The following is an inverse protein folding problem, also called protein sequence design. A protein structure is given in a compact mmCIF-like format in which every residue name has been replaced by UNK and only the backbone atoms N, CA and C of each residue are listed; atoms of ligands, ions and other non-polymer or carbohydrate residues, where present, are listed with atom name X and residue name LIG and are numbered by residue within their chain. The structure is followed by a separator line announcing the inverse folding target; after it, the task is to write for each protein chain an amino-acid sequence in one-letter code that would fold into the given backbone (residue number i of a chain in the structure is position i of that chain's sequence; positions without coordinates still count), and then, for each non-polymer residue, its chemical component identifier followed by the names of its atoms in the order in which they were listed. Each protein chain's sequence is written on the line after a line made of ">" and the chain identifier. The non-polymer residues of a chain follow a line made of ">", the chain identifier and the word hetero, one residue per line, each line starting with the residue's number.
data_IF_454765108910
#
_entry.id   IF_454765108910
#
_cell.length_a   1.000
_cell.length_b   1.000
_cell.length_c   1.000
_cell.angle_alpha   90.00
_cell.angle_beta   90.00
_cell.angle_gamma   90.00
#
_symmetry.space_group_name_H-M   'P 1'
#
loop_
_entity.id
_entity.type
_entity.pdbx_description
1 polymer ?
#
# COMPACT_ATOMS: atom_id res chain seq x y z
N UNK A 1 3.81 -17.09 23.91
CA UNK A 1 4.78 -16.92 22.85
C UNK A 1 4.36 -16.96 21.57
N UNK A 2 2.98 -17.55 21.06
CA UNK A 2 2.89 -17.34 19.70
C UNK A 2 2.58 -15.56 19.62
N UNK A 3 1.88 -14.78 20.33
CA UNK A 3 1.58 -13.30 19.59
C UNK A 3 2.98 -12.64 19.41
N UNK A 4 4.33 -12.77 19.95
CA UNK A 4 5.48 -11.96 19.94
C UNK A 4 5.77 -12.33 18.60
N UNK A 5 5.78 -14.01 18.23
CA UNK A 5 6.09 -14.05 16.79
C UNK A 5 5.08 -13.30 15.52
N UNK A 6 3.87 -13.05 15.56
CA UNK A 6 2.65 -12.54 14.94
C UNK A 6 3.27 -11.34 14.94
N UNK A 7 3.28 -10.69 15.99
CA UNK A 7 3.69 -8.82 15.89
C UNK A 7 5.16 -8.57 15.04
N UNK A 8 5.99 -9.94 15.07
CA UNK A 8 6.77 -9.42 14.44
C UNK A 8 6.59 -9.74 12.78
N UNK A 9 6.22 -10.69 12.61
CA UNK A 9 5.99 -10.76 11.24
C UNK A 9 4.98 -9.79 10.42
N UNK A 10 3.97 -9.46 11.41
CA UNK A 10 2.86 -8.09 10.71
C UNK A 10 3.59 -6.96 10.77
N UNK A 11 4.85 -6.95 11.34
CA UNK A 11 5.95 -5.24 11.60
C UNK A 11 6.75 -5.48 10.20
N UNK A 12 7.15 -7.17 9.80
CA UNK A 12 7.97 -6.74 8.78
C UNK A 12 7.22 -7.14 7.36
N UNK A 13 5.66 -7.92 7.44
CA UNK A 13 5.26 -7.63 6.28
C UNK A 13 4.37 -6.38 5.83
N UNK A 14 4.40 -5.56 6.41
CA UNK A 14 4.24 -4.29 6.58
C UNK A 14 4.70 -3.27 5.62
N UNK A 15 5.75 -3.59 6.66
CA UNK A 15 7.31 -2.61 5.98
C UNK A 15 7.86 -3.27 4.57
N UNK A 16 7.79 -4.15 4.59
CA UNK A 16 7.99 -5.22 2.69
C UNK A 16 7.00 -4.23 1.59
N UNK A 17 5.38 -4.48 2.25
CA UNK A 17 4.67 -3.93 1.31
C UNK A 17 4.45 -2.48 1.19
N UNK A 18 4.87 -1.42 2.07
CA UNK A 18 5.00 0.03 1.95
C UNK A 18 6.54 -0.28 1.06
N UNK A 19 7.64 -0.50 1.12
CA UNK A 19 8.79 -0.68 0.47
C UNK A 19 8.84 -0.89 -1.23
N UNK A 20 8.10 -1.86 -1.28
CA UNK A 20 7.63 -2.83 -3.35
C UNK A 20 6.60 -2.25 -3.29
N UNK A 21 5.37 -1.94 -2.69
CA UNK A 21 3.62 -1.74 -3.08
C UNK A 21 3.72 -0.45 -3.15
N UNK A 22 4.48 0.65 -2.52
CA UNK A 22 4.03 1.93 -2.99
C UNK A 22 4.87 2.45 -4.82
N UNK A 23 6.58 2.05 -4.61
CA UNK A 23 7.23 2.01 -6.24
C UNK A 23 6.43 1.45 -7.20
N UNK A 24 5.64 0.02 -6.60
CA UNK A 24 5.27 -0.38 -7.81
C UNK A 24 3.86 0.06 -8.48
N UNK A 25 2.80 0.27 -7.66
CA UNK A 25 2.31 1.02 -7.82
C UNK A 25 2.44 2.11 -8.49
N UNK A 26 3.21 3.01 -8.16
CA UNK A 26 3.86 4.18 -9.18
C UNK A 26 4.23 3.74 -10.28
N UNK A 27 5.18 2.95 -10.08
CA UNK A 27 5.52 2.47 -12.01
C UNK A 27 4.60 1.88 -12.68
N UNK A 28 3.61 0.94 -12.21
CA UNK A 28 1.94 0.40 -12.53
C UNK A 28 1.95 1.56 -13.41
N UNK A 29 1.00 2.94 -12.66
CA UNK A 29 0.76 4.03 -13.22
C UNK A 29 1.31 4.41 -14.13
N UNK A 30 2.81 4.57 -14.54
CA UNK A 30 3.72 5.35 -15.54
C UNK A 30 3.13 4.45 -16.50
N UNK A 31 3.76 2.80 -16.33
CA UNK A 31 3.31 2.03 -17.16
C UNK A 31 1.66 2.00 -18.27
N UNK A 32 1.38 2.11 -17.53
CA UNK A 32 -0.43 2.27 -17.93
C UNK A 32 -0.61 3.62 -18.97
N UNK A 33 0.11 5.03 -18.19
CA UNK A 33 -0.31 6.03 -19.15
C UNK A 33 0.27 6.50 -20.39
N UNK A 34 1.96 5.57 -20.13
CA UNK A 34 3.15 5.33 -21.19
C UNK A 34 2.81 4.37 -22.20
N UNK A 35 1.82 3.17 -21.85
CA UNK A 35 2.36 1.76 -22.97
C UNK A 35 1.25 1.63 -23.28
N UNK A 36 0.11 2.37 -22.66
CA UNK A 36 -1.67 1.19 -23.06
C UNK A 36 -1.86 2.11 -24.16
N UNK A 37 -2.50 0.95 -25.44
CA UNK A 37 -3.32 1.77 -26.15
C UNK A 37 -4.60 1.85 -26.07
N UNK A 38 -5.02 2.92 -27.07
CA UNK A 38 -6.13 3.44 -26.68
C UNK A 38 -7.19 2.17 -26.69
N UNK A 39 -7.59 1.33 -27.28
CA UNK A 39 -8.57 1.16 -27.13
C UNK A 39 -8.84 0.06 -25.74
N UNK A 40 -7.52 0.02 -25.01
CA UNK A 40 -8.00 -1.15 -23.61
C UNK A 40 -8.61 0.16 -22.58
N UNK A 41 -8.68 1.31 -22.50
CA UNK A 41 -8.71 2.49 -21.45
C UNK A 41 -9.90 2.00 -20.34
N UNK A 42 -10.91 1.34 -20.67
CA UNK A 42 -12.00 1.37 -19.35
C UNK A 42 -11.10 0.15 -18.56
N UNK A 43 -10.52 -0.77 -19.17
CA UNK A 43 -9.54 -1.43 -18.41
C UNK A 43 -8.02 -0.88 -17.53
N UNK A 44 -7.83 -0.25 -18.20
CA UNK A 44 -6.74 0.92 -17.49
C UNK A 44 -7.19 2.18 -16.95
N UNK A 45 -8.47 2.38 -16.74
CA UNK A 45 -9.22 3.13 -15.82
C UNK A 45 -9.15 2.80 -14.58
N UNK A 46 -9.48 1.17 -14.46
CA UNK A 46 -10.17 0.71 -13.50
C UNK A 46 -8.46 0.12 -12.41
N UNK A 47 -7.48 -0.28 -13.28
CA UNK A 47 -6.39 -0.86 -12.80
C UNK A 47 -5.56 0.82 -12.44
N UNK A 48 -6.08 2.30 -12.53
CA UNK A 48 -5.33 3.37 -12.10
C UNK A 48 -6.40 3.35 -10.51
N UNK A 49 -7.63 3.24 -10.81
CA UNK A 49 -8.19 3.46 -9.81
C UNK A 49 -7.78 2.21 -8.33
N UNK A 50 -7.47 0.93 -8.89
CA UNK A 50 -6.79 0.23 -8.24
C UNK A 50 -5.72 0.46 -7.58
N UNK A 51 -4.92 1.26 -8.39
CA UNK A 51 -3.54 1.36 -7.78
C UNK A 51 -3.44 2.65 -6.82
N UNK A 52 -4.28 3.73 -7.03
CA UNK A 52 -4.65 4.91 -6.14
C UNK A 52 -5.44 4.44 -4.90
N UNK A 53 -6.57 3.47 -4.70
CA UNK A 53 -7.24 2.81 -3.79
C UNK A 53 -5.51 1.68 -3.28
N UNK A 54 -4.93 1.35 -3.71
CA UNK A 54 -3.97 0.62 -2.95
C UNK A 54 -2.17 1.71 -2.23
N UNK A 55 -2.42 2.22 -2.71
CA UNK A 55 -1.34 4.00 -2.17
C UNK A 55 -2.31 4.45 -0.86
N UNK A 56 -3.63 4.65 -1.01
CA UNK A 56 -4.38 5.41 0.14
C UNK A 56 -5.07 4.26 0.82
N UNK A 57 -4.64 2.98 0.90
CA UNK A 57 -4.92 2.09 1.63
C UNK A 57 -3.49 2.10 2.53
N UNK A 58 -2.10 1.88 1.82
CA UNK A 58 -1.09 1.74 2.37
C UNK A 58 -0.66 3.54 3.11
N UNK A 59 -1.08 3.91 3.10
CA UNK A 59 -1.28 5.21 3.62
C UNK A 59 -2.26 5.51 5.52
N UNK A 60 -3.62 4.89 5.34
CA UNK A 60 -4.00 5.33 6.05
C UNK A 60 -3.65 3.86 6.93
N UNK A 61 -3.38 2.96 6.71
CA UNK A 61 -2.34 1.80 7.62
C UNK A 61 -1.64 2.21 8.02
N UNK A 62 -0.84 3.02 7.22
CA UNK A 62 0.75 4.09 7.88
C UNK A 62 0.30 4.87 9.51
N UNK A 63 -0.78 5.44 8.94
CA UNK A 63 -1.66 6.52 10.02
C UNK A 63 -2.37 5.51 11.42
N UNK A 64 -2.56 4.12 11.02
CA UNK A 64 -3.34 3.79 12.29
C UNK A 64 -2.55 3.45 12.94
N UNK A 65 -1.39 2.63 12.63
CA UNK A 65 -0.30 2.13 13.31
C UNK A 65 0.52 3.67 13.84
N UNK A 66 0.50 4.66 13.33
CA UNK A 66 1.68 5.74 14.01
C UNK A 66 0.58 6.49 15.22
N UNK A 67 -1.16 6.37 15.08
CA UNK A 67 -1.90 6.52 16.12
C UNK A 67 -2.40 5.72 17.41
N UNK A 68 -2.33 4.37 17.13
CA UNK A 68 -1.69 3.23 18.02
C UNK A 68 -0.90 3.73 18.48
N UNK A 69 0.80 3.33 18.26
CA UNK A 69 1.45 3.72 18.75
C UNK A 69 2.00 5.27 19.97
N UNK A 70 1.44 5.62 19.43
CA UNK A 70 1.01 7.31 20.27
C UNK A 70 0.19 6.92 21.32
N UNK A 71 -1.19 6.41 21.01
CA UNK A 71 -1.95 5.99 22.23
C UNK A 71 -1.14 5.45 23.36
N UNK A 72 -0.71 4.06 22.82
CA UNK A 72 -0.02 3.51 23.79
C UNK A 72 1.64 4.36 24.96
N UNK A 73 2.39 5.79 24.13
CA UNK A 73 3.12 6.19 24.52
C UNK A 73 2.31 7.09 25.84
N UNK A 74 1.25 7.37 25.77
CA UNK A 74 0.88 8.44 26.64
C UNK A 74 -0.04 7.71 28.20
N UNK A 75 -0.14 6.62 27.75
CA UNK A 75 -0.69 5.52 29.06
C UNK A 75 0.24 4.44 29.66
#
# INVERSE_FOLDING_TARGET
>A
MSTALLDILFKFDYFACFLIGFPLNILLIVLIIFKTPKEMKTHSRILIQNCVLDILMLTVQLFVQVVIKTKQKIN
#
